data_IF_496904522853
#
_entry.id   IF_496904522853
#
_cell.length_a   1.000
_cell.length_b   1.000
_cell.length_c   1.000
_cell.angle_alpha   90.00
_cell.angle_beta   90.00
_cell.angle_gamma   90.00
#
_symmetry.space_group_name_H-M   'P 1'
#
loop_
_entity.id
_entity.type
_entity.pdbx_description
1 polymer ?
#
# COMPACT_ATOMS: atom_id res chain seq x y z
N UNK A 1 -17.15 -0.14 -26.71
CA UNK A 1 -16.17 -0.66 -25.81
C UNK A 1 -16.85 -0.85 -24.51
N UNK A 2 -15.87 -2.10 -23.97
CA UNK A 2 -17.07 -2.94 -22.81
C UNK A 2 -15.70 -1.35 -22.02
N UNK A 3 -16.59 -1.24 -20.51
CA UNK A 3 -16.08 0.04 -19.75
C UNK A 3 -14.79 -1.40 -19.09
N UNK A 4 -13.61 -0.67 -18.60
CA UNK A 4 -13.00 -1.60 -18.02
C UNK A 4 -13.91 -1.73 -16.43
N UNK A 5 -13.56 -2.56 -15.73
CA UNK A 5 -14.17 -2.95 -14.44
C UNK A 5 -12.97 -2.65 -13.73
N UNK A 6 -13.42 -1.49 -12.45
CA UNK A 6 -12.37 -1.33 -11.72
C UNK A 6 -12.68 -1.66 -10.16
N UNK A 7 -13.74 -2.72 -9.85
CA UNK A 7 -14.47 -3.01 -8.51
C UNK A 7 -13.05 -4.70 -8.31
N UNK A 8 -12.40 -5.07 -7.44
CA UNK A 8 -11.72 -6.10 -7.60
C UNK A 8 -11.05 -6.20 -8.03
N UNK A 9 -10.09 -5.22 -9.21
CA UNK A 9 -9.04 -5.21 -10.25
C UNK A 9 -7.86 -6.15 -9.72
N UNK A 10 -6.92 -5.81 -10.51
CA UNK A 10 -5.15 -6.30 -10.08
C UNK A 10 -4.69 -6.01 -11.01
N UNK A 11 -2.93 -5.65 -10.30
CA UNK A 11 -2.35 -5.22 -10.93
C UNK A 11 -1.78 -5.17 -12.68
N UNK A 12 -2.13 -6.72 -12.80
CA UNK A 12 -2.26 -7.54 -14.19
C UNK A 12 -2.75 -7.36 -15.71
N UNK A 13 -4.28 -6.83 -14.71
CA UNK A 13 -5.45 -6.43 -15.20
C UNK A 13 -5.67 -4.84 -15.52
N UNK A 14 -4.97 -3.96 -14.62
CA UNK A 14 -4.65 -2.43 -15.41
C UNK A 14 -3.76 -2.35 -16.12
N UNK A 15 -2.59 -3.06 -15.92
CA UNK A 15 -1.28 -3.53 -16.75
C UNK A 15 -1.58 -3.44 -18.11
N UNK A 16 -2.69 -5.04 -18.62
CA UNK A 16 -2.87 -5.35 -19.83
C UNK A 16 -3.94 -3.76 -20.11
N UNK A 17 -4.72 -3.21 -19.49
CA UNK A 17 -5.85 -2.66 -19.96
C UNK A 17 -4.68 -1.04 -20.67
N UNK A 18 -3.68 -0.77 -19.68
CA UNK A 18 -2.61 0.43 -19.97
C UNK A 18 -2.22 0.25 -21.78
N UNK A 19 -1.29 -1.00 -21.78
CA UNK A 19 -1.27 -1.84 -22.98
C UNK A 19 -1.89 -1.97 -24.21
N UNK A 20 -3.15 -1.98 -24.26
CA UNK A 20 -4.29 -2.14 -25.03
C UNK A 20 -4.84 -0.72 -25.30
N UNK A 21 -4.47 0.05 -23.96
CA UNK A 21 -5.25 1.62 -24.48
C UNK A 21 -6.72 1.61 -24.00
N UNK A 22 -6.95 0.95 -23.40
CA UNK A 22 -8.24 0.44 -23.40
C UNK A 22 -8.70 1.37 -21.77
N UNK A 23 -7.47 1.87 -21.10
CA UNK A 23 -7.30 2.56 -19.74
C UNK A 23 -6.16 3.25 -19.63
N UNK A 24 -6.31 4.68 -19.27
CA UNK A 24 -5.12 5.40 -18.86
C UNK A 24 -4.95 5.48 -17.28
N UNK A 25 -3.64 6.04 -16.64
CA UNK A 25 -3.50 6.31 -15.01
C UNK A 25 -4.38 7.26 -14.89
N UNK A 26 -4.61 8.32 -15.92
CA UNK A 26 -5.29 9.50 -15.13
C UNK A 26 -6.55 8.78 -15.15
N UNK A 27 -7.56 8.34 -16.18
CA UNK A 27 -8.64 7.78 -15.98
C UNK A 27 -8.73 7.08 -14.86
N UNK A 28 -8.05 6.03 -14.54
CA UNK A 28 -7.57 4.95 -12.95
C UNK A 28 -7.86 5.75 -11.72
N UNK A 29 -7.07 7.09 -11.77
CA UNK A 29 -6.90 7.80 -10.31
C UNK A 29 -7.99 8.72 -10.38
N UNK A 30 -8.88 9.02 -11.21
CA UNK A 30 -9.99 9.66 -11.02
C UNK A 30 -11.07 8.92 -10.50
N UNK A 31 -10.93 8.21 -11.24
CA UNK A 31 -12.65 6.83 -9.91
C UNK A 31 -11.64 6.67 -8.61
N UNK A 32 -10.72 6.12 -8.84
CA UNK A 32 -10.34 5.94 -6.91
C UNK A 32 -10.17 7.75 -6.06
N UNK A 33 -10.19 9.04 -6.85
CA UNK A 33 -10.68 10.24 -6.25
C UNK A 33 -12.15 10.21 -5.79
N UNK A 34 -12.87 9.74 -6.57
CA UNK A 34 -14.42 9.91 -6.62
C UNK A 34 -14.86 8.94 -5.47
N UNK A 35 -14.43 7.76 -5.63
CA UNK A 35 -14.80 6.61 -4.95
C UNK A 35 -14.33 7.10 -3.10
N UNK A 36 -12.37 7.56 -3.13
CA UNK A 36 -13.02 8.27 -1.76
C UNK A 36 -14.06 9.11 -1.51
N UNK A 37 -14.41 10.43 -2.05
CA UNK A 37 -14.88 11.26 -1.93
C UNK A 37 -16.34 10.51 -1.50
N UNK A 38 -17.09 9.41 -1.87
CA UNK A 38 -18.38 8.73 -2.07
C UNK A 38 -18.19 8.12 -0.83
N UNK A 39 -16.96 7.59 -0.55
CA UNK A 39 -17.42 6.14 0.48
C UNK A 39 -16.29 6.55 1.89
N UNK A 40 -14.86 7.24 1.91
CA UNK A 40 -14.48 7.64 3.10
C UNK A 40 -14.96 8.62 3.27
N UNK A 41 -15.33 9.67 2.73
CA UNK A 41 -15.38 11.06 3.27
C UNK A 41 -17.05 11.08 3.65
N UNK A 42 -17.53 10.90 2.37
CA UNK A 42 -19.42 10.67 2.60
C UNK A 42 -20.01 9.13 2.71
N UNK A 43 -21.25 9.29 2.46
CA UNK A 43 -21.81 7.44 2.77
C UNK A 43 -21.59 6.88 3.49
N UNK A 44 -20.65 5.77 3.41
CA UNK A 44 -20.68 5.05 4.99
C UNK A 44 -19.30 5.96 5.95
N UNK A 45 -18.56 6.94 5.30
CA UNK A 45 -17.53 7.38 5.68
C UNK A 45 -16.82 6.52 6.73
N UNK A 46 -16.12 5.64 5.52
CA UNK A 46 -15.17 4.78 6.22
C UNK A 46 -14.09 5.49 6.92
N UNK A 47 -14.00 6.33 6.89
CA UNK A 47 -12.98 7.41 7.47
C UNK A 47 -11.28 6.68 7.60
N UNK A 48 -10.73 6.21 6.09
CA UNK A 48 -9.76 5.40 6.12
C UNK A 48 -8.45 6.43 5.38
N UNK A 49 -8.69 7.67 5.05
CA UNK A 49 -7.61 8.60 4.67
C UNK A 49 -7.31 9.62 5.51
N UNK A 50 -6.51 9.62 5.80
CA UNK A 50 -6.08 11.23 6.22
C UNK A 50 -5.37 12.12 5.31
N UNK A 51 -4.91 11.58 4.51
CA UNK A 51 -4.58 12.65 3.34
C UNK A 51 -4.53 12.15 2.08
N UNK A 52 -4.42 13.20 0.53
CA UNK A 52 -4.78 12.63 -0.90
C UNK A 52 -3.84 13.18 -1.17
N UNK A 53 -2.74 12.74 -1.73
CA UNK A 53 -1.57 13.06 -2.70
C UNK A 53 -2.24 14.57 -3.80
N UNK A 54 -1.75 15.62 -3.63
CA UNK A 54 -1.86 16.65 -3.81
C UNK A 54 -1.65 16.81 -5.72
N UNK A 55 -0.34 15.87 -6.11
CA UNK A 55 0.11 15.83 -7.39
C UNK A 55 -0.47 14.71 -8.55
N UNK A 56 -1.52 13.95 -7.88
CA UNK A 56 -1.24 12.44 -7.97
C UNK A 56 -2.08 12.63 -9.39
N UNK A 57 -2.88 13.57 -9.89
CA UNK A 57 -3.59 13.45 -11.27
C UNK A 57 -1.48 13.88 -12.14
N UNK A 58 -0.92 14.79 -12.16
CA UNK A 58 0.17 15.17 -12.47
C UNK A 58 1.04 13.92 -12.81
N UNK A 59 1.42 13.27 -11.44
CA UNK A 59 2.14 12.32 -11.81
C UNK A 59 1.17 10.89 -12.22
N UNK A 60 -0.11 11.01 -12.47
CA UNK A 60 -0.62 9.65 -13.49
C UNK A 60 -0.39 10.10 -14.58
N UNK A 61 -0.61 11.46 -15.02
CA UNK A 61 -0.40 12.17 -16.79
C UNK A 61 0.88 11.62 -16.83
N UNK A 62 1.99 12.18 -16.30
CA UNK A 62 3.11 11.27 -16.63
C UNK A 62 3.43 10.31 -16.64
N UNK A 63 2.87 9.31 -16.21
CA UNK A 63 2.85 8.01 -16.42
C UNK A 63 2.59 7.36 -17.84
N UNK A 64 1.12 8.24 -17.78
CA UNK A 64 0.61 7.95 -19.23
C UNK A 64 1.51 8.57 -20.44
N UNK A 65 2.22 9.65 -20.64
CA UNK A 65 2.94 10.04 -21.13
C UNK A 65 4.12 9.34 -21.47
N UNK A 66 4.81 8.61 -20.27
CA UNK A 66 5.72 7.54 -20.35
C UNK A 66 5.68 6.61 -21.17
N UNK A 67 4.48 5.98 -21.20
CA UNK A 67 3.80 4.85 -21.54
C UNK A 67 3.63 5.15 -23.03
N UNK A 68 3.18 6.27 -23.13
CA UNK A 68 2.70 6.79 -24.77
C UNK A 68 4.11 6.54 -25.91
N UNK A 69 5.30 7.30 -25.06
CA UNK A 69 6.64 7.63 -25.69
C UNK A 69 7.46 6.55 -26.08
N UNK A 70 7.25 5.49 -24.93
CA UNK A 70 8.00 4.33 -24.73
C UNK A 70 7.60 3.49 -25.46
N UNK A 71 6.21 3.10 -25.43
CA UNK A 71 5.84 1.89 -25.52
C UNK A 71 5.70 0.57 -24.80
N UNK A 72 5.90 0.92 -23.46
CA UNK A 72 6.49 0.16 -22.70
C UNK A 72 6.44 0.52 -20.94
N UNK A 73 5.88 -0.29 -19.91
CA UNK A 73 5.50 -0.09 -18.70
C UNK A 73 7.51 0.52 -17.98
N UNK A 74 7.03 2.23 -17.26
CA UNK A 74 8.34 2.24 -16.58
C UNK A 74 8.64 1.07 -15.88
N UNK A 75 8.14 -0.17 -15.02
CA UNK A 75 7.90 -0.67 -14.25
C UNK A 75 7.75 -1.72 -13.46
N UNK A 76 7.40 -2.85 -12.76
CA UNK A 76 6.50 -3.69 -12.36
C UNK A 76 5.39 -2.90 -11.48
N UNK A 77 4.99 -1.82 -11.16
CA UNK A 77 3.99 -0.90 -10.61
C UNK A 77 3.77 0.11 -11.13
N UNK A 78 3.89 0.17 -12.50
CA UNK A 78 3.68 1.56 -13.88
C UNK A 78 1.64 2.14 -13.31
N UNK A 79 1.65 2.97 -12.85
CA UNK A 79 0.70 3.64 -13.26
C UNK A 79 -0.27 3.01 -11.80
N UNK A 80 0.02 2.72 -10.72
CA UNK A 80 -0.19 1.52 -10.17
C UNK A 80 -0.78 1.99 -8.78
N UNK A 81 -1.97 2.96 -8.37
CA UNK A 81 -2.33 3.47 -7.00
C UNK A 81 -2.12 2.69 -5.40
N UNK A 82 -1.20 3.27 -4.81
CA UNK A 82 -0.95 2.50 -3.87
C UNK A 82 -1.16 3.43 -2.37
N UNK A 83 -2.22 2.82 -1.51
CA UNK A 83 -2.66 3.39 -0.06
C UNK A 83 -1.21 3.55 0.52
N UNK A 84 -0.69 4.24 1.35
CA UNK A 84 0.49 3.94 2.29
C UNK A 84 0.45 4.37 3.76
N UNK A 85 0.27 3.29 4.60
CA UNK A 85 -0.36 3.66 5.77
C UNK A 85 0.97 5.02 6.69
N UNK A 86 -0.15 6.13 7.40
CA UNK A 86 0.42 7.23 7.48
C UNK A 86 1.69 7.58 8.59
N UNK A 87 2.61 5.89 8.95
CA UNK A 87 4.35 5.81 9.28
C UNK A 87 5.04 6.13 8.10
N UNK A 88 4.85 5.72 7.43
CA UNK A 88 6.00 5.63 6.30
C UNK A 88 6.19 7.01 5.98
N UNK A 89 7.63 7.70 5.69
CA UNK A 89 7.73 9.22 5.27
C UNK A 89 7.64 9.07 4.00
N UNK A 90 7.19 10.52 3.54
CA UNK A 90 7.03 10.78 2.02
C UNK A 90 7.86 12.37 2.05
N UNK A 91 8.62 12.63 1.25
CA UNK A 91 9.19 14.16 1.33
C UNK A 91 8.09 14.80 0.48
N UNK A 92 7.11 14.60 -0.15
CA UNK A 92 5.72 15.23 -1.06
C UNK A 92 4.44 15.61 0.16
N UNK A 93 4.26 14.77 1.45
CA UNK A 93 3.40 15.09 1.79
C UNK A 93 3.32 14.46 3.59
N UNK A 94 2.70 15.30 4.09
CA UNK A 94 2.64 15.48 5.36
C UNK A 94 2.84 13.51 6.06
N UNK A 95 3.61 13.16 7.08
CA UNK A 95 3.74 11.70 7.70
C UNK A 95 3.45 12.05 9.06
N UNK A 96 2.18 11.81 9.47
CA UNK A 96 1.86 12.22 11.10
C UNK A 96 1.91 11.17 11.85
N UNK A 97 1.96 9.49 11.38
CA UNK A 97 1.93 8.61 12.44
C UNK A 97 0.38 8.26 13.30
N UNK A 98 -0.63 9.06 12.84
CA UNK A 98 -1.76 9.49 13.22
C UNK A 98 -1.81 10.42 14.32
N UNK A 99 -1.02 11.18 14.45
CA UNK A 99 -0.93 12.06 15.52
C UNK A 99 -0.61 13.49 15.01
N UNK A 100 -2.11 14.23 15.90
CA UNK A 100 -2.17 15.69 15.80
C UNK A 100 -0.60 16.45 16.31
N UNK A 101 0.16 15.44 17.08
CA UNK A 101 1.21 16.57 17.33
C UNK A 101 2.64 16.39 16.13
N UNK A 102 1.58 15.58 14.81
CA UNK A 102 2.53 15.60 13.84
C UNK A 102 2.18 16.30 12.52
N UNK A 103 1.09 16.69 12.41
CA UNK A 103 0.03 17.54 12.28
C UNK A 103 1.06 18.43 11.01
N UNK A 104 1.18 18.52 9.98
CA UNK A 104 2.05 18.97 9.05
C UNK A 104 3.65 18.51 8.80
N UNK A 105 3.72 18.23 9.83
CA UNK A 105 5.39 17.80 9.11
C UNK A 105 5.60 17.08 7.78
N UNK A 106 6.15 17.04 7.18
CA UNK A 106 6.99 16.33 5.72
C UNK A 106 8.24 16.31 5.82
N UNK A 107 8.31 14.66 6.04
CA UNK A 107 9.78 14.51 6.02
C UNK A 107 10.48 15.20 4.60
N UNK A 108 12.22 15.25 4.94
CA UNK A 108 13.21 15.79 4.13
C UNK A 108 13.38 14.39 3.19
N UNK A 109 13.41 13.44 3.32
CA UNK A 109 13.31 11.88 2.65
C UNK A 109 12.19 11.20 2.58
N UNK A 110 11.36 10.53 1.41
CA UNK A 110 11.08 9.30 1.26
C UNK A 110 11.72 8.22 2.31
N UNK A 111 10.73 7.37 2.62
CA UNK A 111 11.24 5.97 3.13
C UNK A 111 11.80 5.16 2.38
N UNK A 112 12.69 3.93 2.42
CA UNK A 112 13.07 3.65 1.62
C UNK A 112 11.83 2.72 0.94
N UNK A 113 10.76 1.99 1.65
CA UNK A 113 9.96 1.36 1.29
C UNK A 113 8.78 2.45 -0.23
N UNK A 114 8.80 3.70 0.29
CA UNK A 114 7.98 4.87 -0.74
C UNK A 114 8.94 5.01 -1.67
N UNK A 115 10.29 5.16 -1.46
CA UNK A 115 11.26 5.06 -2.76
C UNK A 115 11.07 4.33 -3.40
N UNK A 116 11.17 3.02 -3.01
CA UNK A 116 11.04 1.21 -4.05
C UNK A 116 9.83 1.57 -5.09
N UNK A 117 8.89 1.64 -4.19
CA UNK A 117 7.66 2.01 -4.89
C UNK A 117 7.15 2.68 -6.04
N UNK A 118 8.06 4.15 -5.95
CA UNK A 118 7.94 5.25 -6.45
C UNK A 118 8.89 4.60 -7.87
N UNK A 119 9.85 3.93 -7.99
CA UNK A 119 11.03 3.82 -8.65
C UNK A 119 10.57 2.73 -9.34
N UNK A 120 9.75 1.84 -8.69
CA UNK A 120 8.85 0.60 -9.73
C UNK A 120 7.57 1.39 -10.90
N UNK A 121 7.78 2.89 -10.47
CA UNK A 121 6.45 3.51 -11.46
C UNK A 121 4.97 3.65 -10.67
N UNK A 122 5.06 3.14 -9.33
CA UNK A 122 4.04 3.34 -8.58
C UNK A 122 3.36 4.63 -8.27
N UNK A 123 1.84 4.67 -7.80
CA UNK A 123 1.08 5.94 -7.55
C UNK A 123 1.15 6.50 -6.30
N UNK A 124 1.40 6.85 -5.58
CA UNK A 124 1.32 7.20 -4.25
C UNK A 124 0.02 8.27 -3.78
N UNK A 125 -1.48 7.40 -4.11
CA UNK A 125 -2.47 7.47 -4.02
C UNK A 125 -2.85 8.39 -2.26
N UNK A 126 -2.64 7.70 -1.53
CA UNK A 126 -3.28 8.66 -0.14
C UNK A 126 -2.12 7.90 1.12
N UNK A 127 -2.34 8.49 2.04
CA UNK A 127 -1.73 8.26 3.10
C UNK A 127 -3.29 7.80 4.51
N UNK A 128 -2.97 7.07 4.58
CA UNK A 128 -4.08 6.13 5.14
C UNK A 128 -3.80 6.17 6.92
N UNK A 129 -4.82 6.04 7.40
CA UNK A 129 -5.45 6.09 8.86
C UNK A 129 -4.45 4.74 9.56
N UNK A 130 -4.34 4.97 10.56
CA UNK A 130 -3.66 4.15 11.51
C UNK A 130 -4.16 4.17 13.07
N UNK A 131 -3.73 3.15 13.74
CA UNK A 131 -3.90 3.50 15.17
C UNK A 131 -2.56 4.18 15.67
N UNK A 132 -3.48 5.61 16.55
CA UNK A 132 -1.67 6.60 16.51
C UNK A 132 -0.73 6.07 16.77
N UNK A 133 0.64 6.57 16.23
CA UNK A 133 2.02 5.79 16.54
C UNK A 133 1.79 4.01 16.23
N UNK A 134 0.96 3.31 15.91
CA UNK A 134 0.77 1.92 15.56
C UNK A 134 0.63 0.89 16.59
N UNK A 135 0.29 1.26 18.20
CA UNK A 135 -0.15 0.96 19.47
C UNK A 135 -0.66 0.19 19.51
N UNK A 136 -1.60 0.12 18.63
CA UNK A 136 -2.76 -0.43 19.00
C UNK A 136 -3.58 -1.33 17.98
N UNK A 137 -4.99 -2.14 17.93
CA UNK A 137 -5.25 -3.41 16.79
C UNK A 137 -6.55 -2.74 16.23
N UNK A 138 -6.84 -1.24 16.54
CA UNK A 138 -8.31 -1.03 16.66
C UNK A 138 -8.61 0.31 15.21
N UNK A 139 -7.37 0.77 14.80
CA UNK A 139 -7.06 2.17 13.92
C UNK A 139 -7.91 3.36 14.35
N UNK A 140 -7.72 3.69 16.09
CA UNK A 140 -7.95 5.23 16.33
C UNK A 140 -6.78 6.32 16.70
N UNK A 141 -6.88 7.82 15.60
CA UNK A 141 -6.26 8.16 15.37
C UNK A 141 -6.41 9.52 16.52
N UNK A 142 -5.11 10.38 16.85
CA UNK A 142 -5.85 11.86 17.17
C UNK A 142 -6.69 13.06 15.97
N UNK A 143 -5.69 12.36 15.39
CA UNK A 143 -5.80 13.77 14.15
C UNK A 143 -7.09 13.36 12.70
N UNK A 144 -7.72 12.10 12.77
CA UNK A 144 -8.89 11.58 11.82
C UNK A 144 -9.84 11.27 12.97
N UNK A 145 -9.62 10.44 13.89
CA UNK A 145 -10.60 9.58 14.84
C UNK A 145 -10.23 8.24 13.98
N UNK A 146 -11.73 7.49 14.24
CA UNK A 146 -11.63 5.91 14.32
C UNK A 146 -11.87 5.60 12.67
N UNK A 147 -11.33 4.72 11.92
CA UNK A 147 -11.81 4.11 10.76
C UNK A 147 -12.37 3.02 10.99
N UNK A 148 -13.74 2.61 10.35
CA UNK A 148 -14.60 2.06 9.98
C UNK A 148 -14.32 0.67 8.93
N UNK A 149 -14.85 -0.29 9.46
CA UNK A 149 -14.83 -2.12 8.50
C UNK A 149 -15.67 -1.46 7.60
N UNK A 150 -15.54 -1.71 6.07
CA UNK A 150 -16.58 -1.49 5.01
C UNK A 150 -17.17 -2.25 4.81
N UNK A 151 -17.52 -3.50 5.38
CA UNK A 151 -18.11 -4.92 5.50
C UNK A 151 -19.33 -5.19 6.18
N UNK A 152 -19.33 -4.07 7.17
CA UNK A 152 -19.42 -3.91 8.67
C UNK A 152 -19.20 -2.26 9.38
N UNK A 153 -19.19 -1.40 8.75
CA UNK A 153 -19.73 0.21 9.64
C UNK A 153 -19.36 -0.02 11.41
N UNK A 154 -20.02 -1.16 12.00
CA UNK A 154 -20.30 -0.75 13.30
C UNK A 154 -19.13 -1.95 14.17
N UNK A 155 -18.16 -2.19 13.13
CA UNK A 155 -16.86 -2.98 13.76
C UNK A 155 -15.60 -2.12 12.98
N UNK A 156 -14.81 -2.72 13.75
CA UNK A 156 -13.31 -2.11 13.75
C UNK A 156 -12.66 -2.84 12.52
N UNK A 157 -11.54 -2.25 11.17
CA UNK A 157 -11.47 -2.89 10.38
C UNK A 157 -9.62 -3.53 10.57
N UNK A 158 -9.46 -3.92 11.97
CA UNK A 158 -8.54 -3.98 12.55
C UNK A 158 -7.40 -3.04 12.62
N UNK A 159 -6.31 -3.25 13.13
CA UNK A 159 -5.03 -2.04 12.99
C UNK A 159 -3.98 -3.35 13.37
N UNK A 160 -2.88 -2.23 13.18
CA UNK A 160 -2.79 -0.84 13.31
C UNK A 160 -3.06 -0.07 12.09
N UNK A 161 -3.06 -0.84 11.04
CA UNK A 161 -2.80 -0.46 9.29
C UNK A 161 -4.49 -0.94 9.13
N UNK A 162 -5.61 -0.40 9.82
CA UNK A 162 -6.55 -0.33 9.41
C UNK A 162 -7.17 0.66 8.70
N UNK A 163 -6.83 1.56 8.66
CA UNK A 163 -7.17 2.43 7.18
C UNK A 163 -6.84 1.77 6.00
N UNK A 164 -5.21 1.74 5.81
CA UNK A 164 -4.81 0.69 4.85
C UNK A 164 -5.75 -0.05 4.36
N UNK A 165 -6.18 -1.35 5.21
CA UNK A 165 -7.32 -2.65 5.17
C UNK A 165 -8.50 -1.93 4.47
N UNK A 166 -9.15 -1.26 5.49
CA UNK A 166 -10.83 -0.43 4.84
C UNK A 166 -10.42 -0.15 3.63
N UNK A 167 -9.63 0.76 3.09
CA UNK A 167 -9.19 1.71 1.96
C UNK A 167 -9.09 0.43 0.75
N UNK A 168 -8.57 -0.90 1.04
CA UNK A 168 -7.95 -1.56 -0.06
C UNK A 168 -9.58 -2.51 -0.41
N UNK A 169 -10.33 -3.08 1.10
CA UNK A 169 -11.43 -3.59 0.66
C UNK A 169 -12.64 -3.01 -0.16
N UNK A 170 -12.55 -1.52 0.41
CA UNK A 170 -13.81 -0.60 -0.28
C UNK A 170 -13.49 -0.29 -1.56
N UNK A 171 -12.28 -0.71 -2.56
CA UNK A 171 -11.74 -0.67 -3.91
C UNK A 171 -11.58 0.59 -4.01
N UNK A 172 -10.84 1.12 -2.67
CA UNK A 172 -9.96 2.93 -3.50
C UNK A 172 -9.01 2.98 -3.54
N UNK A 173 -8.18 1.37 -3.98
CA UNK A 173 -7.14 1.57 -3.91
C UNK A 173 -6.75 0.11 -4.40
N UNK A 174 -5.41 -0.21 -4.75
CA UNK A 174 -5.28 -1.65 -5.83
C UNK A 174 -3.94 -2.41 -4.60
N UNK A 175 -3.26 -1.61 -4.18
CA UNK A 175 -1.77 -1.90 -3.30
C UNK A 175 -2.14 -1.07 -1.87
N UNK A 176 -1.80 -1.95 -0.89
CA UNK A 176 -2.13 -0.95 0.29
C UNK A 176 -0.76 -1.26 1.45
N UNK A 177 0.12 -0.98 1.79
CA UNK A 177 1.62 -0.90 2.72
C UNK A 177 0.95 -0.26 3.95
N UNK A 178 1.34 -1.41 5.05
CA UNK A 178 1.33 -1.61 6.36
C UNK A 178 2.78 -1.98 6.87
N UNK A 179 2.39 -1.48 8.33
CA UNK A 179 3.48 -1.95 9.07
C UNK A 179 2.58 -3.13 9.92
N UNK A 180 3.73 -3.92 10.63
CA UNK A 180 3.84 -5.02 11.47
C UNK A 180 4.34 -4.99 12.70
N UNK A 181 4.30 -5.05 13.97
CA UNK A 181 4.66 -5.06 14.80
C UNK A 181 4.47 -6.62 15.72
N UNK A 182 3.46 -6.81 15.97
CA UNK A 182 2.66 -7.92 16.65
C UNK A 182 1.45 -8.63 15.70
N UNK A 183 0.71 -7.54 14.55
CA UNK A 183 -0.28 -8.30 14.00
C UNK A 183 -0.96 -7.01 13.05
N UNK A 184 0.07 -6.25 12.56
CA UNK A 184 -0.64 -4.81 11.84
C UNK A 184 -0.85 -4.99 10.87
N UNK A 185 -0.18 -6.07 9.80
CA UNK A 185 -0.54 -6.36 8.72
C UNK A 185 -1.51 -7.24 8.68
N UNK A 186 -1.34 -7.87 9.41
CA UNK A 186 -2.06 -9.78 9.42
C UNK A 186 -3.40 -9.27 9.68
N UNK A 187 -3.77 -8.31 11.09
CA UNK A 187 -5.07 -8.32 11.51
C UNK A 187 -5.66 -7.51 10.94
N UNK A 188 -5.53 -5.81 10.45
CA UNK A 188 -6.58 -5.59 9.31
C UNK A 188 -6.94 -6.50 7.86
N UNK A 189 -5.72 -7.33 7.09
CA UNK A 189 -6.12 -8.18 6.33
C UNK A 189 -6.92 -8.94 6.42
N UNK A 190 -7.32 -10.05 7.55
CA UNK A 190 -7.94 -10.70 8.30
C UNK A 190 -9.85 -10.15 8.30
N UNK A 191 -9.39 -8.66 8.70
CA UNK A 191 -10.44 -7.87 9.03
C UNK A 191 -11.57 -7.66 8.46
N UNK A 192 -10.62 -7.31 6.81
CA UNK A 192 -11.40 -7.33 5.84
C UNK A 192 -11.38 -7.74 4.32
N UNK A 193 -10.58 -9.23 4.40
CA UNK A 193 -11.01 -10.45 3.41
C UNK A 193 -9.88 -10.37 2.47
N UNK A 194 -8.42 -9.94 2.90
CA UNK A 194 -7.11 -9.07 1.77
C UNK A 194 -6.24 -10.00 1.91
N UNK A 195 -5.24 -10.40 1.77
CA UNK A 195 -4.01 -11.02 2.01
C UNK A 195 -3.04 -9.71 2.32
N UNK A 196 -2.18 -10.50 3.57
CA UNK A 196 -1.23 -9.56 4.05
C UNK A 196 -0.04 -10.16 4.41
N UNK A 197 0.87 -9.78 3.95
CA UNK A 197 2.51 -10.32 3.95
C UNK A 197 2.80 -9.76 5.24
N UNK A 198 3.65 -10.17 6.55
CA UNK A 198 4.36 -10.07 7.26
C UNK A 198 5.18 -10.90 6.77
N UNK A 199 6.70 -10.01 6.17
CA UNK A 199 7.57 -10.51 6.15
C UNK A 199 8.81 -10.86 7.14
N UNK A 200 9.85 -11.84 7.01
CA UNK A 200 10.73 -11.72 8.16
C UNK A 200 11.38 -10.54 8.48
N UNK A 201 12.19 -9.95 9.54
CA UNK A 201 12.44 -8.83 9.84
C UNK A 201 14.09 -9.20 9.58
N UNK A 202 14.23 -7.82 8.40
CA UNK A 202 15.59 -7.85 7.57
C UNK A 202 15.55 -7.88 5.94
N UNK A 203 14.00 -8.02 5.91
CA UNK A 203 13.85 -8.46 4.46
C UNK A 203 13.66 -7.65 3.43
N UNK A 204 12.57 -6.30 4.35
CA UNK A 204 12.46 -5.08 3.89
C UNK A 204 12.81 -4.04 5.21
N UNK A 205 13.02 -2.58 4.69
CA UNK A 205 13.94 -1.66 5.25
C UNK A 205 12.71 -1.09 5.82
N UNK A 206 12.95 -0.81 7.56
CA UNK A 206 12.11 0.15 8.03
C UNK A 206 12.59 1.76 8.11
N UNK A 207 13.85 2.06 7.45
CA UNK A 207 14.36 3.45 7.22
C UNK A 207 13.33 4.29 7.04
N UNK A 208 13.04 5.55 7.29
CA UNK A 208 12.11 6.31 7.03
C UNK A 208 10.64 5.91 7.69
N UNK A 209 10.54 4.82 8.25
CA UNK A 209 9.42 4.40 8.65
C UNK A 209 9.45 5.23 10.16
N UNK A 210 8.11 5.74 10.32
CA UNK A 210 7.83 5.98 12.11
C UNK A 210 7.80 4.86 13.11
N UNK A 211 8.48 4.53 13.67
CA UNK A 211 8.84 2.93 14.77
C UNK A 211 7.59 3.10 15.80
N UNK A 212 7.43 1.77 16.22
CA UNK A 212 6.72 1.36 17.36
C UNK A 212 7.70 0.48 18.00
N UNK A 213 8.23 -0.68 17.85
CA UNK A 213 9.86 -1.54 17.92
C UNK A 213 10.44 -1.84 16.91
N UNK A 214 11.80 -1.37 17.46
CA UNK A 214 12.90 -1.12 16.84
C UNK A 214 13.50 -2.33 17.00
N UNK A 215 12.98 -4.10 17.50
CA UNK A 215 13.28 -5.25 17.23
C UNK A 215 12.26 -6.10 16.41
N UNK A 216 10.94 -5.40 16.08
CA UNK A 216 9.68 -6.13 16.04
C UNK A 216 9.28 -5.82 14.91
N UNK A 217 9.35 -4.52 14.51
CA UNK A 217 8.36 -4.00 12.93
C UNK A 217 8.83 -4.77 12.08
N UNK A 218 8.47 -4.74 11.28
CA UNK A 218 8.20 -4.79 9.57
C UNK A 218 7.44 -4.05 8.85
N UNK A 219 7.74 -3.96 7.43
CA UNK A 219 6.87 -3.45 6.66
C UNK A 219 5.89 -4.42 5.35
N UNK A 220 5.35 -4.10 5.08
CA UNK A 220 4.77 -5.33 4.29
C UNK A 220 3.15 -5.04 3.48
N UNK A 221 3.26 -5.73 2.05
CA UNK A 221 1.84 -5.25 1.71
C UNK A 221 0.49 -5.75 2.03
N UNK A 222 -0.74 -5.22 2.32
CA UNK A 222 -1.92 -5.86 2.20
C UNK A 222 -2.49 -5.48 0.57
N UNK A 223 -3.13 -6.81 0.21
CA UNK A 223 -3.13 -6.47 -1.12
C UNK A 223 -5.15 -7.36 -1.21
N UNK A 224 -5.70 -7.63 -2.41
CA UNK A 224 -6.84 -8.34 -2.62
C UNK A 224 -6.41 -9.74 -3.11
N UNK A 225 -5.18 -9.71 -3.96
CA UNK A 225 -4.88 -11.17 -4.26
C UNK A 225 -3.55 -11.60 -3.53
N UNK A 226 -3.31 -12.70 -3.88
CA UNK A 226 -1.50 -13.20 -3.35
C UNK A 226 -1.00 -12.79 -4.48
N UNK A 227 -1.22 -12.68 -5.85
CA UNK A 227 -0.34 -12.20 -6.95
C UNK A 227 0.01 -10.97 -6.42
N UNK A 228 -0.79 -9.65 -6.27
CA UNK A 228 -0.63 -8.55 -6.13
C UNK A 228 -0.10 -8.00 -4.67
N UNK A 229 0.08 -8.83 -3.76
CA UNK A 229 0.82 -9.03 -2.41
C UNK A 229 2.58 -9.40 -2.62
N UNK A 230 2.68 -10.35 -3.36
CA UNK A 230 3.71 -11.00 -3.54
C UNK A 230 4.79 -10.44 -5.22
N UNK A 231 4.28 -9.34 -5.62
CA UNK A 231 4.52 -8.40 -6.60
C UNK A 231 5.05 -7.43 -6.03
N UNK A 232 4.22 -6.76 -5.13
CA UNK A 232 4.69 -5.67 -4.37
C UNK A 232 6.02 -5.78 -3.18
N UNK A 233 5.59 -7.36 -2.71
CA UNK A 233 7.10 -7.53 -1.58
C UNK A 233 8.45 -8.15 -2.70
N UNK A 234 8.23 -7.86 -4.15
CA UNK A 234 9.49 -8.32 -5.16
C UNK A 234 9.97 -6.95 -5.00
N UNK A 235 9.41 -6.14 -5.06
CA UNK A 235 9.85 -4.53 -5.17
C UNK A 235 10.14 -3.79 -4.08
N UNK A 236 9.51 -3.90 -2.77
CA UNK A 236 9.85 -3.19 -1.69
C UNK A 236 10.68 -4.18 -0.85
N UNK A 237 11.36 -5.63 -1.15
CA UNK A 237 12.42 -6.39 -0.27
C UNK A 237 13.90 -5.72 -0.96
N UNK A 238 15.24 -5.83 0.02
CA UNK A 238 16.34 -5.67 -0.16
C UNK A 238 17.22 -4.77 0.41
N UNK A 239 18.35 -5.15 0.34
CA UNK A 239 19.71 -4.24 1.14
C UNK A 239 19.36 -2.75 1.02
N UNK A 240 19.35 -1.62 2.42
CA UNK A 240 19.29 -0.58 2.90
C UNK A 240 20.63 -0.38 3.89
N UNK A 241 21.29 0.58 3.41
CA UNK A 241 22.48 0.86 4.31
C UNK A 241 21.79 1.99 5.56
N UNK A 242 20.58 2.24 5.37
CA UNK A 242 20.09 2.94 6.58
C UNK A 242 19.46 2.04 7.76
N UNK A 243 19.56 1.05 7.35
CA UNK A 243 18.43 -0.53 8.09
C UNK A 243 19.61 -1.56 8.01
N UNK A 244 20.57 -1.68 9.03
CA UNK A 244 21.56 -2.81 9.05
C UNK A 244 20.96 -3.90 9.06
N UNK A 245 19.87 -4.67 10.02
CA UNK A 245 18.84 -5.80 9.61
C UNK A 245 18.79 -6.16 8.56
N UNK A 246 18.73 -5.48 7.34
CA UNK A 246 18.36 -6.08 5.97
C UNK A 246 19.80 -6.56 5.63
N UNK A 247 20.66 -6.26 6.37
CA UNK A 247 22.18 -7.06 5.89
C UNK A 247 22.32 -8.57 5.65
N UNK A 248 21.23 -9.05 6.49
CA UNK A 248 20.97 -10.67 7.29
C UNK A 248 19.80 -11.23 5.64
N UNK A 249 19.40 -10.67 4.77
CA UNK A 249 18.83 -10.94 3.30
C UNK A 249 19.57 -10.69 2.56
N UNK A 250 21.03 -10.41 2.27
CA UNK A 250 21.83 -10.69 1.02
C UNK A 250 22.00 -11.52 0.92
N UNK A 251 22.14 -11.94 -0.32
CA UNK A 251 22.31 -13.42 -1.02
C UNK A 251 20.95 -14.13 -0.66
N UNK A 252 20.05 -14.11 -0.22
CA UNK A 252 19.04 -15.42 0.43
C UNK A 252 17.90 -15.10 -0.50
N UNK A 253 17.99 -14.04 -1.04
CA UNK A 253 16.76 -14.19 -2.39
C UNK A 253 17.25 -14.93 -4.08
N UNK A 254 16.61 -16.01 -3.79
CA UNK A 254 16.51 -15.95 -5.07
C UNK A 254 15.62 -16.40 -6.06
N UNK A 255 15.73 -15.65 -7.36
CA UNK A 255 14.88 -15.25 -8.21
C UNK A 255 13.43 -14.01 -7.47
N UNK A 256 12.94 -14.39 -8.72
CA UNK A 256 11.63 -13.15 -7.89
C UNK A 256 10.17 -14.12 -7.36
N UNK A 257 10.17 -13.74 -6.36
CA UNK A 257 8.81 -14.24 -5.08
C UNK A 257 7.51 -14.74 -6.48
N UNK A 258 7.05 -14.34 -7.39
CA UNK A 258 5.95 -14.36 -8.15
C UNK A 258 6.80 -15.67 -8.71
N UNK A 259 7.63 -16.09 -9.03
CA UNK A 259 8.19 -17.28 -10.09
C UNK A 259 7.76 -18.61 -8.75
N UNK A 260 7.35 -18.63 -7.33
CA UNK A 260 7.13 -19.32 -6.58
C UNK A 260 5.26 -19.47 -6.47
N UNK A 261 4.86 -18.72 -7.33
CA UNK A 261 3.39 -18.50 -7.30
C UNK A 261 2.61 -19.66 -8.30
N UNK A 262 2.56 -21.37 -7.34
CA UNK A 262 1.82 -22.48 -7.66
C UNK A 262 0.97 -22.30 -7.66
N UNK A 263 -0.48 -22.67 -8.28
CA UNK A 263 -1.65 -23.12 -7.33
C UNK A 263 -1.16 -24.60 -6.86
N UNK A 264 -0.89 -25.85 -7.22
CA UNK A 264 -0.67 -27.06 -6.08
C UNK A 264 0.33 -26.99 -5.69
N UNK A 265 1.45 -25.63 -5.35
CA UNK A 265 2.43 -25.67 -4.61
C UNK A 265 2.90 -25.51 -3.09
N UNK A 266 1.48 -26.27 -2.39
CA UNK A 266 1.53 -26.32 -0.77
C UNK A 266 1.18 -28.16 -0.88
N UNK A 267 0.87 -28.62 -2.41
CA UNK A 267 0.73 -30.24 -2.45
C UNK A 267 2.08 -30.91 -1.81
N UNK A 268 1.75 -31.77 -0.78
CA UNK A 268 2.83 -32.66 -0.25
C UNK A 268 3.88 -31.78 0.98
N UNK A 269 3.58 -30.32 1.19
CA UNK A 269 4.31 -30.16 1.76
C UNK A 269 4.13 -30.21 3.22
N UNK A 270 5.62 -30.23 4.05
CA UNK A 270 4.96 -29.86 5.86
C UNK A 270 4.85 -28.65 5.82
N UNK A 271 4.31 -27.96 7.00
CA UNK A 271 3.85 -26.72 7.40
C UNK A 271 4.28 -27.21 8.55
#
# INVERSE_FOLDING_TARGET
MEHFAFMETTISKVHRAYLDGSLTAVELIKVYLQRIEAYDKKGPAINSIICVNPSILEEAAAADAYLKEHHALQGPLHGIPVMLKDNFNTSDMPTTAGSIALNGWVPKEDAFVTKKLKEAGALILAKTNLHEFAIWGETISSILGQSVNPYDTTRTPGGSSGGTGASIAANIGIIGMGTDTINSVRSPASANSLVGIRPTIGLVSRAGIVPYSLTQDTAGPICRTVEDAVRTLDVIAGYDEKDAETAWSVGQKRGSYIDHLQKDGMEGKRI
#
